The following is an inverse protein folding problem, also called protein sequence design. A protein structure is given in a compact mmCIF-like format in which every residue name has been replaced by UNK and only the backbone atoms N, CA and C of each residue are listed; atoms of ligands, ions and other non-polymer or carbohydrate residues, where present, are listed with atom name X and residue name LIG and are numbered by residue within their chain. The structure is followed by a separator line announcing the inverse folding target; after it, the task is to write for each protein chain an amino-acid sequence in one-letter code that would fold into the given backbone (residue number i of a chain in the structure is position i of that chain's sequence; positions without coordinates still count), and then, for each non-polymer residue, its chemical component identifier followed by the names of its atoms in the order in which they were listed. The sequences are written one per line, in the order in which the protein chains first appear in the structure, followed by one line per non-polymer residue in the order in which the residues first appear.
data_IF_585596793843
#
_entry.id   IF_585596793843
#
_cell.length_a   1.000
_cell.length_b   1.000
_cell.length_c   1.000
_cell.angle_alpha   90.00
_cell.angle_beta   90.00
_cell.angle_gamma   90.00
#
_symmetry.space_group_name_H-M   'P 1'
#
loop_
_entity.id
_entity.type
_entity.pdbx_description
1 polymer ?
#
# COMPACT_ATOMS: atom_id res chain seq x y z
N UNK A 1 25.50 -1.90 1.14
CA UNK A 1 25.96 -3.20 1.46
C UNK A 1 24.83 -3.41 0.00
N UNK A 2 25.37 -4.61 -0.47
CA UNK A 2 23.92 -5.33 -1.42
C UNK A 2 23.32 -6.13 -0.72
N UNK A 3 21.78 -5.81 -0.55
CA UNK A 3 20.99 -6.37 -0.68
C UNK A 3 20.99 -7.98 -0.27
N UNK A 4 21.05 -8.91 1.04
CA UNK A 4 20.66 -10.61 0.37
C UNK A 4 19.51 -10.89 0.22
N UNK A 5 19.00 -11.52 -0.52
CA UNK A 5 17.28 -11.96 0.04
C UNK A 5 17.26 -13.38 0.56
N UNK A 6 16.48 -13.94 1.25
CA UNK A 6 16.23 -15.40 2.18
C UNK A 6 15.03 -15.63 1.30
N UNK A 7 14.97 -16.81 2.28
CA UNK A 7 13.69 -18.05 1.71
C UNK A 7 12.04 -17.07 1.74
N UNK A 8 11.30 -17.04 0.71
CA UNK A 8 10.32 -15.70 0.01
C UNK A 8 9.36 -16.94 -0.15
N UNK A 9 8.61 -17.33 1.44
CA UNK A 9 7.65 -18.55 0.90
C UNK A 9 6.29 -17.86 -0.21
N UNK A 10 5.69 -16.59 0.31
CA UNK A 10 5.25 -16.22 -0.22
C UNK A 10 5.19 -15.36 -2.04
N UNK A 11 6.75 -15.66 -2.41
CA UNK A 11 7.12 -15.31 -3.71
C UNK A 11 6.98 -13.45 -3.68
N UNK A 12 6.94 -12.76 -2.37
CA UNK A 12 6.69 -11.35 -2.61
C UNK A 12 7.95 -10.53 -3.59
N UNK A 13 7.12 -9.87 -4.20
CA UNK A 13 8.19 -8.84 -5.21
C UNK A 13 7.61 -7.07 -5.00
N UNK A 14 7.87 -7.00 -3.79
CA UNK A 14 7.30 -5.16 -3.44
C UNK A 14 6.02 -5.02 -3.56
N UNK A 15 5.50 -3.48 -3.42
CA UNK A 15 4.47 -3.25 -3.33
C UNK A 15 3.74 -2.61 -4.93
N UNK A 16 2.62 -2.92 -4.92
CA UNK A 16 1.79 -3.00 -6.32
C UNK A 16 0.70 -1.60 -5.97
N UNK A 17 -0.12 -1.71 -4.88
CA UNK A 17 -0.40 -0.42 -5.02
C UNK A 17 -0.98 0.07 -3.11
N UNK A 18 -1.40 1.37 -3.36
CA UNK A 18 -2.26 1.56 -1.86
C UNK A 18 -3.45 2.21 -2.12
N UNK A 19 -4.44 1.46 -1.56
CA UNK A 19 -5.70 2.17 -1.46
C UNK A 19 -6.42 3.04 -0.53
N UNK A 20 -7.36 4.25 -0.43
CA UNK A 20 -7.41 5.24 -0.20
C UNK A 20 -9.03 5.08 0.21
N UNK A 21 -9.46 5.82 0.97
CA UNK A 21 -11.15 5.77 1.41
C UNK A 21 -10.69 7.34 1.83
N UNK A 22 -11.97 8.16 1.75
CA UNK A 22 -12.22 9.40 1.92
C UNK A 22 -13.77 9.96 2.25
N UNK A 23 -14.09 10.64 2.94
CA UNK A 23 -15.76 11.16 3.18
C UNK A 23 -15.86 12.15 1.82
N UNK A 24 -14.82 12.81 1.28
CA UNK A 24 -14.59 13.49 0.65
C UNK A 24 -13.58 13.27 -0.06
N UNK A 25 -13.59 12.52 -1.52
CA UNK A 25 -12.69 11.78 -2.50
C UNK A 25 -12.19 12.74 -3.44
N UNK A 26 -13.03 14.04 -3.89
CA UNK A 26 -12.48 14.58 -4.27
C UNK A 26 -11.63 15.43 -3.71
N UNK A 27 -11.36 15.89 -2.77
CA UNK A 27 -10.19 16.72 -1.74
C UNK A 27 -9.55 15.95 -1.32
N UNK A 28 -9.24 14.77 -1.57
CA UNK A 28 -8.11 13.85 -1.49
C UNK A 28 -7.61 13.62 -2.75
N UNK A 29 -8.30 13.69 -3.69
CA UNK A 29 -7.64 13.59 -5.78
C UNK A 29 -6.99 14.61 -5.42
N UNK A 30 -7.46 15.80 -5.26
CA UNK A 30 -6.67 17.01 -5.45
C UNK A 30 -5.15 17.44 -4.52
N UNK A 31 -5.23 16.53 -3.75
CA UNK A 31 -4.36 15.99 -2.65
C UNK A 31 -3.37 15.54 -3.49
N UNK A 32 -3.81 14.64 -3.95
CA UNK A 32 -2.41 14.07 -5.17
C UNK A 32 -2.06 14.53 -6.41
N UNK A 33 -2.89 15.33 -7.02
CA UNK A 33 -2.57 16.12 -7.83
C UNK A 33 -1.45 17.07 -7.74
N UNK A 34 -1.76 17.84 -6.50
CA UNK A 34 -0.45 18.64 -5.59
C UNK A 34 0.61 17.94 -5.50
N UNK A 35 0.57 16.85 -5.43
CA UNK A 35 1.70 15.71 -4.93
C UNK A 35 2.79 15.55 -6.44
N UNK A 36 1.99 15.85 -7.47
CA UNK A 36 2.33 15.55 -8.56
C UNK A 36 1.88 14.29 -9.18
N UNK A 37 0.78 13.33 -8.61
CA UNK A 37 0.25 12.19 -9.57
C UNK A 37 -0.94 12.69 -10.11
N UNK A 38 -1.32 11.80 -10.93
CA UNK A 38 -1.93 12.00 -12.18
C UNK A 38 -3.11 11.11 -12.43
N UNK A 39 -4.54 11.81 -12.22
CA UNK A 39 -5.25 10.63 -12.13
C UNK A 39 -5.17 9.90 -14.02
N UNK A 40 -4.93 8.92 -13.88
CA UNK A 40 -4.82 7.75 -15.14
C UNK A 40 -6.09 7.31 -15.87
N UNK A 41 -6.74 6.69 -15.16
CA UNK A 41 -7.65 5.56 -15.25
C UNK A 41 -8.77 5.97 -14.09
N UNK A 42 -10.01 5.27 -14.81
CA UNK A 42 -11.14 4.88 -13.88
C UNK A 42 -11.62 3.88 -14.42
N UNK A 43 -12.25 2.72 -12.89
CA UNK A 43 -12.46 1.41 -12.33
C UNK A 43 -14.00 1.61 -13.66
N UNK A 44 -14.04 0.41 -14.48
CA UNK A 44 -14.68 -0.02 -15.77
C UNK A 44 -16.23 -0.01 -15.00
N UNK A 45 -16.73 -0.43 -14.01
CA UNK A 45 -17.87 -0.58 -13.23
C UNK A 45 -18.26 0.07 -11.77
N UNK A 46 -16.87 0.49 -11.11
CA UNK A 46 -17.32 1.48 -9.80
C UNK A 46 -16.73 2.53 -9.57
N UNK A 47 -16.97 3.25 -8.65
CA UNK A 47 -16.52 4.64 -8.93
C UNK A 47 -14.83 4.84 -7.61
N UNK A 48 -13.77 4.15 -8.92
CA UNK A 48 -12.72 4.12 -8.30
C UNK A 48 -11.93 4.71 -9.53
N UNK A 49 -10.73 5.69 -8.96
CA UNK A 49 -10.02 6.32 -9.98
C UNK A 49 -8.35 6.20 -9.36
N UNK A 50 -7.53 5.70 -10.41
CA UNK A 50 -6.33 5.11 -10.20
C UNK A 50 -5.61 6.55 -10.50
N UNK A 51 -4.72 6.82 -9.48
CA UNK A 51 -3.50 7.81 -9.49
C UNK A 51 -2.28 7.34 -9.90
N UNK A 52 -1.56 7.99 -11.01
CA UNK A 52 -0.05 6.96 -11.02
C UNK A 52 1.03 7.99 -10.82
N UNK A 53 1.99 8.27 -9.98
CA UNK A 53 3.58 8.88 -10.22
C UNK A 53 4.42 8.08 -10.37
N UNK A 54 5.57 7.72 -11.40
CA UNK A 54 6.51 6.97 -11.66
C UNK A 54 5.76 5.30 -11.63
N UNK A 55 6.22 4.16 -10.72
CA UNK A 55 5.82 3.44 -10.55
C UNK A 55 4.35 3.25 -9.02
N UNK A 56 4.10 4.10 -8.70
CA UNK A 56 3.51 4.63 -7.54
C UNK A 56 2.19 4.38 -8.33
N UNK A 57 1.51 3.14 -7.60
CA UNK A 57 -0.27 3.46 -7.49
C UNK A 57 -0.84 3.13 -6.65
N UNK A 58 -1.53 4.80 -6.44
CA UNK A 58 -2.51 5.10 -5.73
C UNK A 58 -4.23 4.79 -6.07
N UNK A 59 -4.95 4.12 -5.26
CA UNK A 59 -6.32 3.93 -5.77
C UNK A 59 -6.94 4.88 -4.53
N UNK A 60 -7.68 5.58 -5.38
CA UNK A 60 -9.02 6.28 -4.42
C UNK A 60 -10.56 5.64 -4.73
N UNK A 61 -10.68 4.80 -3.45
CA UNK A 61 -11.80 3.86 -3.48
C UNK A 61 -13.13 4.71 -3.29
N UNK A 62 -14.16 5.33 -3.78
CA UNK A 62 -15.55 6.02 -3.73
C UNK A 62 -16.55 5.57 -4.03
N UNK A 63 -16.71 3.78 -3.93
CA UNK A 63 -17.73 3.21 -4.45
C UNK A 63 -18.54 2.84 -3.20
N UNK A 64 -19.79 4.07 -3.03
CA UNK A 64 -20.69 3.23 -2.64
C UNK A 64 -21.10 2.48 -1.41
N UNK A 65 -21.47 2.09 -0.75
CA UNK A 65 -21.81 0.72 0.00
C UNK A 65 -21.09 -0.06 0.23
N UNK A 66 -19.50 0.42 0.30
CA UNK A 66 -18.56 -0.86 0.37
C UNK A 66 -17.62 -0.52 0.70
N UNK A 67 -16.77 -1.57 1.14
CA UNK A 67 -15.88 -2.40 2.09
C UNK A 67 -14.99 -0.26 2.46
N UNK A 68 -14.58 0.02 1.43
CA UNK A 68 -13.27 1.76 1.90
C UNK A 68 -14.64 2.36 2.57
N UNK A 69 -15.75 2.36 2.01
CA UNK A 69 -16.75 4.04 2.78
C UNK A 69 -17.12 3.59 3.83
N UNK A 70 -17.10 2.42 4.44
CA UNK A 70 -17.11 2.32 5.67
C UNK A 70 -15.69 2.28 6.31
N UNK A 71 -14.69 2.04 5.47
CA UNK A 71 -13.46 2.21 6.63
C UNK A 71 -13.28 3.78 6.61
N UNK A 72 -13.50 4.37 5.65
CA UNK A 72 -13.75 5.95 5.97
C UNK A 72 -14.55 6.90 6.69
N UNK A 73 -15.83 5.93 6.99
CA UNK A 73 -16.71 6.42 7.79
C UNK A 73 -16.20 6.04 9.36
N UNK A 74 -14.99 5.16 9.32
CA UNK A 74 -14.70 5.18 10.90
C UNK A 74 -13.14 6.33 11.48
N UNK A 75 -12.64 5.44 9.85
CA UNK A 75 -11.03 6.48 10.13
C UNK A 75 -10.67 8.07 9.53
N UNK A 76 -12.04 8.12 8.73
CA UNK A 76 -11.95 9.57 8.04
C UNK A 76 -10.86 9.39 6.40
N UNK A 77 -10.49 10.16 6.15
CA UNK A 77 -9.78 9.85 5.13
C UNK A 77 -8.20 9.25 5.19
N UNK A 78 -8.36 7.86 5.03
CA UNK A 78 -7.26 6.67 5.23
C UNK A 78 -6.79 5.44 4.23
N UNK A 79 -5.65 4.83 4.85
CA UNK A 79 -5.52 4.07 3.58
C UNK A 79 -6.17 2.54 4.20
N UNK A 80 -7.00 2.34 3.50
CA UNK A 80 -7.93 0.75 3.49
C UNK A 80 -7.82 -0.03 3.02
N UNK A 81 -6.43 0.10 2.12
CA UNK A 81 -5.60 -1.16 1.85
C UNK A 81 -4.52 -1.03 1.08
N UNK A 82 -3.83 -2.14 0.83
CA UNK A 82 -2.42 -2.60 0.55
C UNK A 82 -2.09 -3.44 -0.37
N UNK A 83 -1.55 -3.34 -1.56
CA UNK A 83 -1.22 -4.45 -2.27
C UNK A 83 0.46 -4.90 -2.45
N UNK A 84 0.28 -6.29 -2.29
CA UNK A 84 1.69 -6.75 -2.17
C UNK A 84 1.90 -7.62 -3.91
N UNK A 85 2.70 -7.26 -4.78
CA UNK A 85 3.55 -8.39 -5.41
C UNK A 85 3.26 -9.87 -5.24
N UNK A 86 3.20 -10.33 -5.88
CA UNK A 86 3.63 -12.33 -5.75
C UNK A 86 3.16 -12.70 -6.79
N UNK A 87 4.32 -13.89 -6.40
CA UNK A 87 4.52 -14.95 -8.01
C UNK A 87 3.31 -15.64 -8.22
N UNK A 88 2.66 -16.15 -7.10
CA UNK A 88 1.40 -16.44 -7.34
C UNK A 88 0.15 -16.40 -6.16
N UNK A 89 -0.95 -15.48 -6.89
CA UNK A 89 -2.06 -15.13 -5.86
C UNK A 89 -2.95 -15.83 -5.31
N UNK A 90 -3.25 -17.13 -5.77
CA UNK A 90 -3.92 -18.45 -4.89
C UNK A 90 -3.16 -19.09 -4.64
N UNK A 91 -1.17 -19.11 -4.56
CA UNK A 91 -1.23 -19.80 -3.53
C UNK A 91 -0.48 -19.10 -2.21
N UNK A 92 -0.54 -17.80 -2.44
CA UNK A 92 -0.08 -16.84 -1.56
C UNK A 92 -1.01 -16.76 -0.47
N UNK A 93 -2.44 -16.99 -1.48
CA UNK A 93 -4.02 -16.41 -0.72
C UNK A 93 -3.86 -17.70 0.65
N UNK A 94 -3.47 -18.94 -0.04
CA UNK A 94 -4.32 -20.36 0.72
C UNK A 94 -3.22 -20.58 1.13
N UNK A 95 -1.61 -20.69 1.35
CA UNK A 95 -0.92 -20.12 2.28
C UNK A 95 -1.16 -19.67 3.43
N UNK A 96 -1.19 -17.90 3.15
CA UNK A 96 -2.08 -17.56 4.50
C UNK A 96 -2.84 -17.51 5.07
N UNK A 97 -3.78 -18.72 4.92
CA UNK A 97 -5.00 -18.85 5.69
C UNK A 97 -4.98 -20.26 5.80
N UNK A 98 -4.00 -20.99 5.61
CA UNK A 98 -3.51 -22.38 6.41
C UNK A 98 -2.39 -21.74 7.36
N UNK A 99 -2.00 -20.69 7.65
CA UNK A 99 -1.12 -19.83 8.55
C UNK A 99 -1.99 -19.11 9.91
N UNK A 100 -3.03 -19.25 9.13
CA UNK A 100 -4.64 -18.73 10.10
C UNK A 100 -4.76 -17.06 10.15
N UNK A 101 -4.18 -16.71 8.95
CA UNK A 101 -4.68 -15.07 8.23
C UNK A 101 -6.44 -15.30 8.09
N UNK A 102 -6.85 -14.45 8.34
CA UNK A 102 -8.20 -14.04 7.78
C UNK A 102 -8.87 -13.52 6.63
N UNK A 103 -9.18 -14.41 5.75
CA UNK A 103 -9.48 -14.35 4.08
C UNK A 103 -10.32 -12.86 4.19
N UNK A 104 -10.45 -12.26 2.79
CA UNK A 104 -11.54 -11.42 2.90
C UNK A 104 -12.11 -12.16 1.63
N UNK A 105 -13.21 -12.08 1.85
CA UNK A 105 -14.77 -12.13 0.40
C UNK A 105 -14.91 -11.19 -0.34
N UNK A 106 -14.18 -11.04 -1.41
CA UNK A 106 -13.90 -10.09 -2.83
C UNK A 106 -15.35 -9.99 -3.46
N UNK A 107 -16.61 -9.40 -3.03
CA UNK A 107 -17.70 -9.48 -3.85
C UNK A 107 -17.37 -8.76 -5.61
N UNK A 108 -16.53 -9.32 -6.19
CA UNK A 108 -16.39 -9.32 -7.60
C UNK A 108 -17.28 -9.62 -8.87
N UNK A 109 -17.31 -8.18 -9.60
CA UNK A 109 -18.97 -8.41 -10.65
C UNK A 109 -18.29 -9.48 -12.02
N UNK A 110 -19.10 -9.53 -12.74
CA UNK A 110 -19.05 -10.26 -13.66
C UNK A 110 -17.67 -9.32 -14.92
N UNK A 111 -16.94 -9.87 -15.10
CA UNK A 111 -15.22 -9.67 -16.19
C UNK A 111 -14.18 -8.32 -15.33
N UNK A 112 -14.38 -8.51 -13.61
CA UNK A 112 -13.50 -8.17 -12.53
C UNK A 112 -12.38 -9.32 -12.50
N UNK A 113 -11.26 -8.82 -12.57
CA UNK A 113 -10.65 -9.55 -11.83
C UNK A 113 -11.25 -9.94 -9.75
N UNK A 114 -10.75 -11.33 -10.07
CA UNK A 114 -11.48 -11.79 -8.15
C UNK A 114 -9.53 -11.89 -7.33
N UNK A 115 -9.11 -10.85 -7.23
CA UNK A 115 -7.75 -10.18 -6.44
C UNK A 115 -8.02 -11.07 -5.18
N UNK A 116 -7.40 -11.69 -4.57
CA UNK A 116 -7.40 -12.55 -2.88
C UNK A 116 -6.81 -11.31 -1.99
N UNK A 117 -7.76 -11.03 -0.83
CA UNK A 117 -7.03 -10.66 -0.07
C UNK A 117 -7.15 -11.35 1.14
N UNK A 118 -6.61 -10.61 2.11
CA UNK A 118 -6.86 -11.07 3.84
C UNK A 118 -6.68 -10.07 4.82
N UNK A 119 -6.46 -9.95 5.75
CA UNK A 119 -7.45 -8.88 6.67
C UNK A 119 -5.66 -8.35 7.41
N UNK A 120 -5.43 -7.08 7.31
CA UNK A 120 -3.90 -6.66 7.57
C UNK A 120 -4.19 -5.54 8.91
N UNK A 121 -3.59 -4.81 9.29
CA UNK A 121 -3.55 -3.48 10.42
C UNK A 121 -4.77 -2.73 10.24
N UNK A 122 -4.97 -2.86 11.69
CA UNK A 122 -6.77 -1.69 11.57
C UNK A 122 -7.84 -2.51 10.88
N UNK A 123 -7.88 -3.57 10.74
CA UNK A 123 -8.95 -4.36 9.77
C UNK A 123 -8.74 -3.85 8.34
N UNK A 124 -7.82 -2.90 7.97
CA UNK A 124 -7.59 -2.94 6.34
C UNK A 124 -7.15 -4.28 5.62
N UNK A 125 -6.77 -3.77 4.29
CA UNK A 125 -6.59 -5.26 3.39
C UNK A 125 -5.15 -5.24 2.69
N UNK A 126 -4.76 -6.69 2.73
CA UNK A 126 -3.46 -6.72 2.26
C UNK A 126 -3.89 -7.48 1.21
N UNK A 127 -3.77 -7.12 -0.01
CA UNK A 127 -4.49 -7.86 -1.87
C UNK A 127 -2.55 -8.52 -1.77
N UNK A 128 -3.12 -10.30 -2.44
CA UNK A 128 -1.80 -10.27 -3.49
C UNK A 128 -2.43 -10.52 -4.97
N UNK A 129 -1.44 -9.64 -5.71
CA UNK A 129 -1.16 -9.37 -6.71
C UNK A 129 -0.21 -9.83 -7.39
N UNK A 130 -0.49 -10.94 -9.06
CA UNK A 130 -0.17 -11.53 -8.99
C UNK A 130 0.45 -11.28 -11.65
N UNK A 131 -0.31 -10.27 -11.31
CA UNK A 131 -0.22 -9.54 -12.98
C UNK A 131 0.11 -7.95 -12.28
N UNK A 132 1.09 -7.73 -12.72
CA UNK A 132 2.03 -6.38 -13.30
C UNK A 132 2.57 -6.45 -14.20
N UNK A 133 2.81 -5.53 -15.24
CA UNK A 133 3.97 -5.00 -16.01
C UNK A 133 5.24 -5.04 -15.24
N UNK A 134 5.96 -6.23 -16.58
CA UNK A 134 7.27 -6.17 -15.96
C UNK A 134 8.04 -7.50 -15.20
N UNK A 135 6.71 -8.17 -14.85
CA UNK A 135 6.93 -9.32 -14.38
C UNK A 135 7.85 -10.51 -15.07
N UNK A 136 8.93 -11.38 -14.66
CA UNK A 136 9.89 -12.32 -15.04
C UNK A 136 10.51 -11.38 -16.10
N UNK A 137 10.49 -10.25 -16.04
CA UNK A 137 11.34 -9.59 -16.79
C UNK A 137 10.80 -9.42 -18.24
N UNK A 138 9.61 -9.49 -18.85
CA UNK A 138 8.46 -9.28 -19.61
C UNK A 138 8.70 -7.68 -20.30
N UNK A 139 8.86 -7.79 -21.81
CA UNK A 139 9.09 -6.77 -21.94
C UNK A 139 7.64 -6.04 -22.44
N UNK A 140 7.29 -4.41 -22.77
CA UNK A 140 6.41 -4.07 -22.91
C UNK A 140 6.30 -4.61 -24.35
N UNK A 141 4.62 -4.64 -24.37
CA UNK A 141 4.09 -5.11 -25.31
C UNK A 141 3.72 -6.90 -25.77
N UNK A 142 4.89 -7.56 -24.73
CA UNK A 142 4.97 -8.67 -25.10
C UNK A 142 3.77 -9.19 -24.61
N UNK A 143 3.12 -11.27 -25.00
CA UNK A 143 2.39 -11.50 -24.69
C UNK A 143 2.19 -12.21 -22.86
N UNK A 144 1.41 -11.48 -22.19
CA UNK A 144 1.56 -11.98 -20.89
C UNK A 144 2.12 -10.64 -20.04
N UNK A 145 1.70 -9.38 -20.63
CA UNK A 145 2.89 -8.38 -19.85
C UNK A 145 1.59 -7.29 -19.57
N UNK A 146 0.76 -7.95 -18.64
CA UNK A 146 -0.43 -7.14 -18.41
C UNK A 146 -0.35 -7.43 -16.99
N UNK A 147 -1.14 -5.94 -16.91
CA UNK A 147 -1.45 -5.64 -15.03
C UNK A 147 -3.22 -5.71 -14.74
N UNK A 148 -3.35 -5.42 -13.42
CA UNK A 148 -4.78 -5.81 -13.13
C UNK A 148 -5.53 -4.41 -13.59
N UNK A 149 -4.57 -3.30 -13.73
CA UNK A 149 -5.27 -1.81 -14.61
C UNK A 149 -5.44 -2.36 -15.72
N UNK A 150 -5.07 -3.00 -17.08
CA UNK A 150 -5.21 -2.89 -18.24
C UNK A 150 -6.60 -3.84 -17.95
N UNK A 151 -7.07 -4.80 -17.42
CA UNK A 151 -8.42 -5.79 -17.15
C UNK A 151 -9.29 -4.41 -16.48
N UNK A 152 -8.98 -4.48 -15.13
CA UNK A 152 -10.11 -3.50 -14.29
C UNK A 152 -10.83 -2.45 -14.16
N UNK A 153 -9.73 -1.12 -15.32
CA UNK A 153 -9.68 -0.04 -15.53
C UNK A 153 -9.94 0.97 -17.23
N UNK A 154 -10.20 1.59 -17.35
CA UNK A 154 -10.39 2.50 -18.61
C UNK A 154 -9.72 3.72 -18.48
N UNK A 155 -8.88 3.58 -19.32
CA UNK A 155 -7.88 5.19 -19.35
C UNK A 155 -8.61 6.46 -19.50
N UNK A 156 -8.37 7.57 -18.71
CA UNK A 156 -9.07 8.43 -18.92
C UNK A 156 -9.03 9.52 -20.25
N UNK A 157 -9.61 10.01 -21.28
CA UNK A 157 -9.64 10.55 -22.39
C UNK A 157 -8.81 12.15 -22.09
N UNK A 158 -9.22 12.29 -21.07
CA UNK A 158 -8.53 14.13 -21.38
C UNK A 158 -6.93 14.26 -21.13
N UNK A 159 -6.43 13.12 -20.83
CA UNK A 159 -4.68 13.05 -20.76
C UNK A 159 -4.23 12.24 -21.46
N UNK A 160 -5.12 11.39 -22.41
CA UNK A 160 -4.75 10.42 -23.44
C UNK A 160 -3.17 10.76 -24.22
N UNK A 161 -2.73 12.26 -24.24
CA UNK A 161 -1.84 12.18 -24.93
C UNK A 161 -1.03 13.11 -24.10
N UNK A 162 0.40 12.17 -24.18
CA UNK A 162 1.52 12.22 -23.35
C UNK A 162 1.33 11.53 -21.70
N UNK A 163 -0.02 11.30 -21.13
CA UNK A 163 -0.24 11.14 -19.51
C UNK A 163 0.61 9.93 -19.47
N UNK A 164 0.74 8.94 -19.97
CA UNK A 164 1.94 7.91 -19.74
C UNK A 164 3.37 8.37 -19.22
N UNK A 165 3.85 9.23 -19.82
CA UNK A 165 5.14 10.48 -19.97
C UNK A 165 4.83 10.91 -18.76
N UNK A 166 3.96 11.90 -18.34
CA UNK A 166 3.36 12.65 -17.61
C UNK A 166 3.09 12.54 -16.20
N UNK A 167 2.63 11.05 -16.21
CA UNK A 167 2.44 10.45 -15.18
C UNK A 167 3.78 9.44 -14.69
N UNK A 168 4.49 9.41 -15.49
CA UNK A 168 5.67 9.07 -15.31
C UNK A 168 6.98 9.75 -14.40
N UNK A 169 6.51 11.29 -15.11
CA UNK A 169 7.37 12.23 -14.90
C UNK A 169 6.74 12.64 -12.71
N UNK A 170 5.62 13.59 -13.33
CA UNK A 170 5.27 14.09 -11.92
C UNK A 170 6.08 15.14 -11.22
N UNK A 171 6.44 15.05 -10.13
CA UNK A 171 7.34 15.89 -9.10
C UNK A 171 8.21 14.39 -8.96
N UNK A 172 8.92 13.59 -9.75
CA UNK A 172 9.64 12.79 -9.66
C UNK A 172 9.64 11.71 -8.56
N UNK A 173 8.40 11.39 -8.11
CA UNK A 173 8.44 10.27 -7.08
C UNK A 173 8.73 8.97 -7.88
N UNK A 174 9.30 8.30 -7.49
CA UNK A 174 9.56 6.78 -7.90
C UNK A 174 8.83 5.70 -8.14
N UNK A 175 8.92 5.02 -6.74
CA UNK A 175 8.29 3.92 -6.14
C UNK A 175 7.75 4.07 -4.65
N UNK A 176 6.91 3.11 -3.93
CA UNK A 176 6.75 2.98 -2.35
C UNK A 176 7.81 2.78 -1.49
N UNK A 177 9.01 3.46 -1.00
CA UNK A 177 10.08 3.30 -0.41
C UNK A 177 9.39 2.55 1.43
N UNK A 178 8.59 2.62 2.17
CA UNK A 178 7.79 1.64 3.16
C UNK A 178 6.55 2.27 3.45
N UNK A 179 5.63 1.86 4.48
CA UNK A 179 4.94 2.24 5.33
C UNK A 179 4.72 1.70 6.54
N UNK A 180 3.95 2.63 7.88
CA UNK A 180 4.22 2.62 8.83
C UNK A 180 3.44 1.92 9.50
N UNK A 181 3.22 0.82 10.54
CA UNK A 181 2.11 1.08 11.14
C UNK A 181 2.22 1.50 13.01
N UNK A 182 1.07 1.98 13.39
CA UNK A 182 0.97 2.63 14.58
C UNK A 182 0.45 1.91 14.89
N UNK A 183 0.52 0.78 16.49
CA UNK A 183 -0.54 -0.31 16.97
C UNK A 183 -0.63 0.36 18.38
N UNK A 184 -1.33 0.07 19.08
CA UNK A 184 -1.62 0.06 20.68
C UNK A 184 -0.02 -0.68 21.69
N UNK A 185 -0.02 -0.15 22.43
CA UNK A 185 1.00 -0.57 23.31
C UNK A 185 0.70 -2.44 23.21
N UNK A 186 1.93 -2.69 23.17
CA UNK A 186 2.14 -4.11 23.26
C UNK A 186 1.53 -4.67 22.61
N UNK A 187 1.48 -4.65 21.05
CA UNK A 187 0.99 -4.99 20.08
C UNK A 187 1.98 -5.13 19.05
N UNK A 188 2.78 -4.56 19.63
CA UNK A 188 4.21 -4.66 18.41
C UNK A 188 4.50 -5.83 17.87
N UNK A 189 4.86 -6.47 19.08
CA UNK A 189 5.16 -8.09 19.14
C UNK A 189 4.48 -8.96 18.38
N UNK A 190 3.25 -8.61 18.60
CA UNK A 190 1.94 -9.62 17.41
C UNK A 190 1.55 -9.01 15.55
N UNK A 191 1.98 -7.99 15.44
CA UNK A 191 2.40 -7.48 14.28
C UNK A 191 3.50 -7.55 13.58
N UNK A 192 4.78 -8.31 14.38
CA UNK A 192 5.74 -8.60 13.94
C UNK A 192 5.28 -9.82 13.93
N UNK A 193 5.25 -10.47 14.53
CA UNK A 193 4.91 -12.24 14.15
C UNK A 193 4.19 -12.28 13.11
N UNK A 194 2.93 -11.60 12.74
CA UNK A 194 2.24 -11.89 11.70
C UNK A 194 2.58 -11.43 10.48
N UNK A 195 3.41 -10.53 10.32
CA UNK A 195 4.72 -10.36 9.32
C UNK A 195 5.60 -11.28 8.99
N UNK A 196 6.02 -11.93 10.14
CA UNK A 196 7.53 -13.37 10.05
C UNK A 196 6.30 -14.34 9.88
N UNK A 197 5.47 -14.52 10.59
CA UNK A 197 4.79 -16.21 9.83
C UNK A 197 4.23 -16.32 8.47
N UNK A 198 3.59 -15.32 8.33
CA UNK A 198 3.16 -15.13 7.34
C UNK A 198 3.57 -14.77 6.08
N UNK A 199 4.64 -14.06 6.06
CA UNK A 199 5.31 -13.57 5.05
C UNK A 199 6.87 -13.86 4.99
N UNK A 200 7.64 -14.21 5.90
CA UNK A 200 9.01 -14.38 6.44
C UNK A 200 9.94 -13.10 6.31
N UNK A 201 8.99 -12.00 6.61
CA UNK A 201 9.36 -10.84 7.11
C UNK A 201 10.53 -10.96 8.30
N UNK A 202 11.81 -10.24 8.54
CA UNK A 202 12.98 -10.00 9.45
C UNK A 202 12.94 -8.92 10.18
N UNK A 203 13.01 -8.95 10.86
CA UNK A 203 12.94 -7.95 11.89
C UNK A 203 15.00 -7.20 11.14
N UNK A 204 14.60 -5.84 11.04
CA UNK A 204 16.41 -5.70 10.62
C UNK A 204 16.71 -4.42 11.51
N UNK A 205 16.40 -3.98 11.80
CA UNK A 205 16.66 -2.86 12.89
C UNK A 205 15.32 -2.38 14.13
N UNK A 206 16.25 -2.23 15.59
CA UNK A 206 15.08 -2.11 16.33
C UNK A 206 15.46 -0.75 16.55
N UNK A 207 14.69 0.00 17.09
CA UNK A 207 14.77 1.70 17.76
C UNK A 207 13.68 1.96 19.10
N UNK A 208 14.63 2.11 19.81
CA UNK A 208 14.40 3.11 21.07
C UNK A 208 14.39 4.79 21.06
N UNK A 209 13.24 5.24 20.89
CA UNK A 209 13.27 6.58 20.70
C UNK A 209 13.13 7.37 21.58
N UNK A 210 14.18 8.22 21.99
CA UNK A 210 13.61 9.20 23.59
C UNK A 210 13.74 10.91 23.37
N UNK A 211 12.72 11.19 22.87
CA UNK A 211 12.41 12.98 22.72
C UNK A 211 12.45 13.47 24.03
N UNK A 212 12.18 14.74 24.24
CA UNK A 212 12.82 15.56 25.64
C UNK A 212 11.30 15.31 26.42
N UNK A 213 10.12 14.81 25.86
CA UNK A 213 9.11 14.64 26.58
C UNK A 213 8.14 13.48 26.58
N UNK A 214 8.86 12.72 25.36
CA UNK A 214 8.00 11.63 24.62
C UNK A 214 8.91 10.61 24.20
N UNK A 215 8.46 8.86 24.46
CA UNK A 215 9.07 7.97 23.50
C UNK A 215 8.39 7.26 22.46
N UNK A 216 9.32 6.66 21.30
CA UNK A 216 8.42 5.75 21.10
C UNK A 216 9.30 4.50 20.92
N UNK A 217 8.82 3.11 20.83
CA UNK A 217 9.95 1.85 19.70
C UNK A 217 9.56 2.03 18.66
N UNK A 218 10.24 1.25 17.74
CA UNK A 218 10.01 0.84 16.20
C UNK A 218 11.01 -0.26 16.08
N UNK A 219 9.94 -1.21 15.86
CA UNK A 219 10.85 -2.41 14.80
C UNK A 219 10.75 -2.64 13.04
N UNK A 220 11.39 -1.83 12.37
CA UNK A 220 11.70 -2.32 11.12
C UNK A 220 11.56 -3.56 10.70
N UNK A 221 10.59 -3.92 9.87
CA UNK A 221 10.44 -5.24 9.46
C UNK A 221 10.65 -5.46 8.00
N UNK A 222 11.05 -5.93 7.38
CA UNK A 222 11.73 -6.08 6.18
C UNK A 222 11.52 -7.56 5.16
N UNK A 223 10.66 -7.91 4.14
CA UNK A 223 10.22 -8.66 3.47
C UNK A 223 11.74 -9.28 3.05
N UNK A 224 11.46 -10.44 2.48
CA UNK A 224 12.28 -11.50 1.61
C UNK A 224 12.79 -11.15 0.52
N UNK A 225 12.29 -10.31 -0.42
CA UNK A 225 12.80 -9.31 -1.41
C UNK A 225 13.31 -8.49 -1.32
N UNK A 226 13.10 -7.82 0.13
CA UNK A 226 14.12 -6.81 0.26
C UNK A 226 13.03 -5.31 0.02
N UNK A 227 12.15 -5.33 -0.61
CA UNK A 227 11.38 -4.62 -1.77
C UNK A 227 10.00 -3.58 -0.36
N UNK A 228 9.61 -4.58 0.02
CA UNK A 228 8.75 -4.12 1.06
C UNK A 228 9.32 -3.93 2.48
N UNK A 229 8.72 -2.73 3.44
CA UNK A 229 9.58 -2.53 4.51
C UNK A 229 8.33 -1.86 5.73
N UNK A 230 8.11 -2.17 6.37
CA UNK A 230 6.81 -2.03 7.89
C UNK A 230 7.44 -1.85 9.01
N UNK A 231 7.80 -0.08 9.33
CA UNK A 231 8.41 -0.38 10.31
C UNK A 231 6.97 0.18 11.49
N UNK A 232 7.09 -1.00 12.31
CA UNK A 232 5.72 -0.96 13.59
C UNK A 232 6.46 -0.09 14.73
N UNK A 233 5.35 0.60 14.87
CA UNK A 233 5.70 1.76 16.24
C UNK A 233 4.57 1.21 16.81
N UNK A 234 5.10 1.34 18.17
CA UNK A 234 4.04 1.11 19.23
C UNK A 234 4.65 2.71 20.46
N UNK A 235 3.72 2.98 21.36
CA UNK A 235 4.07 4.13 22.15
C UNK A 235 5.02 3.99 23.23
N UNK A 236 5.86 4.55 24.06
CA UNK A 236 5.86 4.39 25.31
C UNK A 236 5.43 5.22 26.55
N UNK A 237 5.00 5.83 26.12
CA UNK A 237 3.93 6.83 27.04
C UNK A 237 2.89 6.80 26.46
N UNK A 238 1.99 7.63 27.59
CA UNK A 238 -0.02 8.39 26.78
C UNK A 238 0.02 9.79 26.24
N UNK A 239 1.38 10.16 25.78
CA UNK A 239 1.44 11.49 25.57
C UNK A 239 1.80 12.13 23.91
N UNK A 240 2.74 10.54 23.65
CA UNK A 240 3.32 10.52 22.58
C UNK A 240 2.60 10.77 21.15
N UNK A 241 3.40 10.98 20.16
CA UNK A 241 2.85 11.20 18.41
C UNK A 241 1.74 10.13 18.14
N UNK A 242 2.46 8.71 18.44
CA UNK A 242 1.62 6.96 18.27
C UNK A 242 0.27 7.57 19.20
N UNK A 243 0.30 7.74 20.47
CA UNK A 243 -1.14 7.69 21.30
C UNK A 243 -2.26 8.74 20.51
N UNK A 244 -1.33 9.71 20.26
CA UNK A 244 -2.18 10.87 19.39
C UNK A 244 -2.94 10.58 17.69
N UNK A 245 -2.18 9.84 17.16
CA UNK A 245 -2.99 9.04 15.94
C UNK A 245 -3.41 7.74 16.31
N UNK A 246 -3.80 6.81 16.96
CA UNK A 246 -4.66 6.14 17.95
C UNK A 246 -5.98 6.87 17.76
N UNK A 247 -5.93 7.79 18.63
CA UNK A 247 -7.11 8.86 19.51
C UNK A 247 -7.32 9.02 18.22
N UNK A 248 -6.89 9.60 17.34
CA UNK A 248 -7.46 10.47 16.22
C UNK A 248 -8.26 9.73 14.79
N UNK A 249 -7.06 8.57 14.65
CA UNK A 249 -7.18 7.70 13.46
C UNK A 249 -8.26 7.06 14.16
N UNK A 250 -9.13 6.42 15.41
CA UNK A 250 -10.09 5.63 16.20
C UNK A 250 -9.45 4.14 15.99
N UNK A 251 -8.07 4.13 16.42
CA UNK A 251 -7.36 2.72 16.06
C UNK A 251 -6.18 2.60 15.62
N UNK A 252 -5.70 1.50 15.42
CA UNK A 252 -4.60 1.16 14.75
C UNK A 252 -4.41 0.97 13.20
N UNK A 253 -3.23 1.41 12.44
CA UNK A 253 -3.22 1.74 11.08
C UNK A 253 -1.95 2.39 10.52
N UNK A 254 -2.27 2.42 9.12
CA UNK A 254 -0.89 3.08 8.49
C UNK A 254 -0.61 4.70 8.74
N UNK A 255 0.12 5.34 9.21
CA UNK A 255 0.18 6.31 9.69
C UNK A 255 1.22 7.43 8.44
N UNK A 256 1.95 6.58 7.90
CA UNK A 256 2.60 7.53 6.81
C UNK A 256 3.32 6.50 5.74
N UNK A 257 2.99 6.72 4.31
CA UNK A 257 3.86 6.03 3.70
C UNK A 257 5.40 7.12 3.36
N UNK A 258 6.44 6.51 2.84
CA UNK A 258 7.17 7.32 2.07
C UNK A 258 7.91 6.67 0.99
N UNK A 259 7.82 7.59 -0.43
CA UNK A 259 7.67 7.21 -1.59
C UNK A 259 9.45 7.97 -1.72
N UNK A 260 10.09 7.03 -2.68
CA UNK A 260 11.36 7.13 -3.21
C UNK A 260 11.51 8.16 -4.33
N UNK A 261 12.77 9.15 -4.40
CA UNK A 261 12.89 10.06 -5.47
C UNK A 261 14.37 9.76 -5.46
N UNK A 262 14.69 10.21 -6.94
CA UNK A 262 16.31 10.57 -7.35
C UNK A 262 17.05 11.70 -6.76
N UNK A 263 15.84 12.69 -7.27
CA UNK A 263 16.48 14.25 -6.43
C UNK A 263 15.57 15.17 -5.20
N UNK A 264 15.18 14.81 -4.26
CA UNK A 264 14.64 15.56 -3.40
C UNK A 264 14.28 16.34 -2.94
N UNK A 265 15.56 17.52 -4.06
CA UNK A 265 15.37 18.97 -3.71
C UNK A 265 14.39 19.37 -4.80
N UNK A 266 14.49 18.74 -6.17
CA UNK A 266 13.83 19.50 -7.05
C UNK A 266 12.11 18.69 -7.00
N UNK A 267 12.03 17.90 -6.14
CA UNK A 267 10.56 17.36 -5.67
C UNK A 267 10.46 18.23 -4.79
N UNK A 268 10.93 18.28 -4.09
CA UNK A 268 10.15 19.19 -2.84
C UNK A 268 9.49 20.47 -3.37
N UNK A 269 10.57 21.12 -4.29
CA UNK A 269 10.24 22.59 -4.86
C UNK A 269 9.01 22.87 -5.71
N UNK A 270 8.64 21.51 -6.33
CA UNK A 270 7.38 21.52 -6.98
C UNK A 270 6.20 20.83 -6.26
N UNK A 271 6.47 20.06 -5.18
CA UNK A 271 5.01 20.48 -4.54
C UNK A 271 5.25 21.29 -3.70
#
# INVERSE_FOLDING_TARGET
MQFTPWENPMGTDGFEFVEYAAPDPVALGQLFERMGFLAIAKHRHKNVTLYRQGEVNFIINAEPNSFAQRFARQHGPSVCAMAFRVNDAAQAYARALELGAWGFDNQTGPMELNIPAIKGIGDSLIYFVDRWHGKGGAAPGAIGNISIYDVDFVPLPEKSEGAAASAAAGHGLTYIDHLTHNVHRGRMKEWADFYERLFGFKEVRYFDIEGKLTGLKSKAMTSPCGKIRIPINESSDDKSQIAEYLVLYQGEGIQHIALGTDNIYATVERM
#
